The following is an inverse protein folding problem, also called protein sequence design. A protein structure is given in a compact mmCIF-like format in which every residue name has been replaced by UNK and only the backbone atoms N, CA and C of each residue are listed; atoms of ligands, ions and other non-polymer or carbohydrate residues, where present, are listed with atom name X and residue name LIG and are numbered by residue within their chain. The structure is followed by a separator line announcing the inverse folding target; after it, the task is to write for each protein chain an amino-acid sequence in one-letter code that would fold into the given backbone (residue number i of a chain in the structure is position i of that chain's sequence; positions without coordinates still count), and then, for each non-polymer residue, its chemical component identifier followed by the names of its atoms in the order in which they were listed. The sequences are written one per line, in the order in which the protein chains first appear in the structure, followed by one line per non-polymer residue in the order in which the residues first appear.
data_IF_166636046313
#
_entry.id   IF_166636046313
#
_cell.length_a   1.000
_cell.length_b   1.000
_cell.length_c   1.000
_cell.angle_alpha   90.00
_cell.angle_beta   90.00
_cell.angle_gamma   90.00
#
_symmetry.space_group_name_H-M   'P 1'
#
loop_
_entity.id
_entity.type
_entity.pdbx_description
1 polymer ?
#
# COMPACT_ATOMS: atom_id res chain seq x y z
N UNK A 1 11.72 -12.69 -11.01
CA UNK A 1 10.40 -12.19 -10.51
C UNK A 1 10.84 -11.13 -9.35
N UNK A 2 10.87 -9.67 -9.49
CA UNK A 2 11.94 -8.43 -8.36
C UNK A 2 11.01 -8.78 -7.37
N UNK A 3 12.37 -9.16 -6.09
CA UNK A 3 11.73 -8.71 -4.24
C UNK A 3 11.82 -7.22 -4.77
N UNK A 4 11.01 -6.50 -5.00
CA UNK A 4 10.78 -5.17 -4.96
C UNK A 4 10.95 -3.78 -3.34
N UNK A 5 11.59 -3.68 -3.07
CA UNK A 5 11.60 -2.47 -1.77
C UNK A 5 10.40 -1.73 -1.36
N UNK A 6 9.65 -2.19 -0.28
CA UNK A 6 8.26 -0.82 -0.15
C UNK A 6 8.57 0.42 -0.53
N UNK A 7 9.74 0.93 -0.17
CA UNK A 7 9.51 2.14 -0.33
C UNK A 7 9.90 2.80 -1.99
N UNK A 8 9.79 1.86 -3.11
CA UNK A 8 9.85 2.26 -4.62
C UNK A 8 8.88 2.14 -5.43
N UNK A 9 7.76 1.52 -4.16
CA UNK A 9 6.43 1.22 -4.98
C UNK A 9 5.87 2.88 -5.41
N UNK A 10 4.49 2.46 -6.29
CA UNK A 10 3.83 2.96 -6.76
C UNK A 10 2.47 3.48 -5.74
N UNK A 11 1.84 4.14 -5.21
CA UNK A 11 0.24 3.70 -4.94
C UNK A 11 -0.31 2.75 -5.69
N UNK A 12 -0.59 2.79 -6.62
CA UNK A 12 -1.15 1.84 -7.82
C UNK A 12 -0.82 0.59 -7.79
N UNK A 13 0.48 0.03 -7.53
CA UNK A 13 1.13 -1.17 -7.60
C UNK A 13 0.97 -1.85 -6.16
N UNK A 14 0.97 -0.75 -5.15
CA UNK A 14 0.81 -0.94 -3.48
C UNK A 14 -0.39 -1.38 -3.55
N UNK A 15 -1.05 -1.02 -3.99
CA UNK A 15 -3.07 -1.08 -4.28
C UNK A 15 -3.37 -2.45 -5.01
N UNK A 16 -2.86 -2.83 -6.06
CA UNK A 16 -3.19 -4.06 -6.42
C UNK A 16 -2.37 -5.50 -5.92
N UNK A 17 -1.10 -5.22 -5.51
CA UNK A 17 -0.52 -6.16 -4.45
C UNK A 17 -1.00 -6.33 -3.42
N UNK A 18 -1.61 -5.66 -2.64
CA UNK A 18 -2.51 -5.68 -1.12
C UNK A 18 -3.65 -6.19 -1.34
N UNK A 19 -4.33 -6.28 -3.02
CA UNK A 19 -5.99 -6.52 -2.76
C UNK A 19 -5.81 -7.91 -3.55
N UNK A 20 -4.81 -8.50 -4.58
CA UNK A 20 -3.84 -9.78 -4.91
C UNK A 20 -3.90 -10.39 -3.56
N UNK A 21 -3.16 -10.22 -2.12
CA UNK A 21 -2.89 -10.39 -1.46
C UNK A 21 -4.33 -10.95 -0.32
N UNK A 22 -5.34 -9.84 -0.18
CA UNK A 22 -6.76 -10.13 0.06
C UNK A 22 -7.26 -11.27 -0.43
N UNK A 23 -7.11 -11.05 -1.47
CA UNK A 23 -7.86 -12.47 -2.10
C UNK A 23 -7.52 -13.44 -2.34
N UNK A 24 -5.89 -13.79 -2.12
CA UNK A 24 -5.34 -15.33 -1.46
C UNK A 24 -6.13 -15.66 -0.56
N UNK A 25 -6.10 -14.28 0.39
CA UNK A 25 -6.46 -14.63 1.80
C UNK A 25 -7.59 -15.21 2.39
N UNK A 26 -9.02 -14.73 1.37
CA UNK A 26 -10.09 -15.04 1.43
C UNK A 26 -10.57 -16.15 0.84
N UNK A 27 -9.83 -16.21 -0.21
CA UNK A 27 -9.65 -17.71 -0.89
C UNK A 27 -9.14 -19.03 -0.11
N UNK A 28 -8.48 -18.65 0.92
CA UNK A 28 -7.71 -19.68 1.69
C UNK A 28 -6.72 -20.45 0.79
N UNK A 29 -6.12 -19.28 0.22
CA UNK A 29 -4.74 -20.10 -0.59
C UNK A 29 -3.37 -19.66 0.22
N UNK A 30 -3.52 -19.22 1.35
CA UNK A 30 -2.43 -18.90 2.33
C UNK A 30 -2.55 -19.94 3.30
N UNK A 31 -1.02 -20.85 2.76
CA UNK A 31 -0.65 -21.86 4.04
C UNK A 31 -0.35 -20.70 5.39
N UNK A 32 -0.73 -21.60 6.30
CA UNK A 32 -0.57 -21.47 7.99
C UNK A 32 1.07 -20.95 7.75
N UNK A 33 2.36 -21.55 7.45
CA UNK A 33 3.41 -21.19 7.45
C UNK A 33 3.77 -19.85 6.88
N UNK A 34 3.00 -19.72 5.55
CA UNK A 34 2.88 -18.21 4.96
C UNK A 34 2.38 -17.30 5.65
N UNK A 35 1.67 -17.52 6.68
CA UNK A 35 0.39 -16.79 6.53
C UNK A 35 0.85 -15.19 7.70
N UNK A 36 1.73 -15.38 8.45
CA UNK A 36 2.70 -14.88 9.02
C UNK A 36 3.25 -13.75 7.95
N UNK A 37 4.32 -14.09 7.08
CA UNK A 37 4.84 -13.19 6.21
C UNK A 37 3.68 -12.22 4.95
N UNK A 38 2.75 -13.28 4.58
CA UNK A 38 1.73 -12.07 3.93
C UNK A 38 0.51 -11.06 4.34
N UNK A 39 0.57 -11.19 6.18
CA UNK A 39 0.07 -10.49 6.49
C UNK A 39 0.66 -9.42 7.34
N UNK A 40 2.22 -9.97 7.57
CA UNK A 40 2.99 -8.69 7.19
C UNK A 40 3.51 -7.48 6.03
N UNK A 41 3.27 -8.35 5.02
CA UNK A 41 3.63 -7.42 3.69
C UNK A 41 2.09 -6.50 3.68
N UNK A 42 1.08 -7.69 3.57
CA UNK A 42 -0.64 -6.59 4.13
C UNK A 42 -0.12 -5.25 4.80
N UNK A 43 0.19 -5.20 5.83
CA UNK A 43 0.38 -4.06 6.63
C UNK A 43 1.19 -3.46 6.37
N UNK A 44 1.96 -3.46 5.61
CA UNK A 44 3.32 -2.72 5.30
C UNK A 44 2.83 -2.04 4.17
N UNK A 45 2.20 -2.69 2.76
CA UNK A 45 1.33 -2.12 1.46
C UNK A 45 0.11 -1.15 1.84
N UNK A 46 -0.11 -1.63 3.32
CA UNK A 46 -1.43 -0.69 3.88
C UNK A 46 -0.90 0.93 4.33
N UNK A 47 0.49 0.54 5.33
CA UNK A 47 1.32 1.95 5.86
C UNK A 47 1.36 2.66 4.37
N UNK A 48 1.85 2.07 3.10
CA UNK A 48 2.63 2.97 2.15
C UNK A 48 1.70 3.60 1.54
N UNK A 49 0.39 2.94 1.26
CA UNK A 49 -0.72 3.82 0.42
C UNK A 49 -0.97 5.03 1.54
N UNK A 50 -1.20 4.82 2.81
CA UNK A 50 -1.57 5.69 3.61
C UNK A 50 -0.79 6.79 3.69
N UNK A 51 0.82 6.57 3.83
CA UNK A 51 1.59 7.94 3.65
C UNK A 51 1.50 8.50 2.48
N UNK A 52 1.43 7.76 1.22
CA UNK A 52 1.73 8.69 -0.55
C UNK A 52 -0.16 9.21 0.23
N UNK A 53 -1.15 8.53 0.42
CA UNK A 53 -2.17 9.67 0.51
C UNK A 53 -2.12 10.86 1.30
N UNK A 54 -1.44 10.94 2.64
CA UNK A 54 -1.42 11.77 3.44
C UNK A 54 -0.40 12.76 2.81
N UNK A 55 0.86 12.40 2.58
CA UNK A 55 1.79 13.64 1.74
C UNK A 55 0.91 14.00 0.46
N UNK A 56 0.06 13.38 -0.38
CA UNK A 56 -0.58 14.30 -1.57
C UNK A 56 -1.66 15.08 -1.12
N UNK A 57 -2.32 14.55 0.02
CA UNK A 57 -3.41 15.69 0.90
C UNK A 57 -2.42 16.70 0.70
N UNK A 58 -1.40 16.98 1.49
CA UNK A 58 -1.02 17.83 2.40
C UNK A 58 -0.39 18.77 1.32
N UNK A 59 0.31 18.04 0.20
CA UNK A 59 0.58 19.04 -0.77
C UNK A 59 -0.38 19.80 -1.95
N UNK A 60 -1.51 18.59 -1.38
CA UNK A 60 -2.59 19.45 -2.16
C UNK A 60 -3.03 20.77 -1.24
N UNK A 61 -3.23 20.67 0.11
CA UNK A 61 -4.03 21.44 0.85
C UNK A 61 -2.73 22.99 0.57
N UNK A 62 -1.08 22.52 0.90
CA UNK A 62 0.14 23.33 0.59
C UNK A 62 -0.40 24.41 -0.74
N UNK A 63 -0.90 24.02 -1.28
CA UNK A 63 -0.74 24.60 -3.06
C UNK A 63 -2.33 25.71 -2.95
N UNK A 64 -3.10 25.00 -2.49
CA UNK A 64 -4.91 25.57 -2.51
C UNK A 64 -4.52 26.76 -1.03
N UNK A 65 -3.63 26.42 -0.33
CA UNK A 65 -3.40 28.14 0.76
C UNK A 65 -2.30 28.77 -0.31
N UNK A 66 -1.33 28.42 -1.04
CA UNK A 66 -1.12 29.35 -1.62
C UNK A 66 -2.17 30.04 -2.96
N UNK A 67 -2.74 29.43 -3.77
CA UNK A 67 -3.90 30.28 -4.52
C UNK A 67 -4.56 30.75 -3.92
N UNK A 68 -4.48 30.85 -2.49
CA UNK A 68 -5.48 31.38 -1.67
C UNK A 68 -6.86 31.19 -1.78
N UNK A 69 -7.52 29.91 -2.44
CA UNK A 69 -8.65 29.22 -2.26
C UNK A 69 -9.14 28.85 -1.17
#
# INVERSE_FOLDING_TARGET
MENRTLSEMTYERAAEELDDILEKLKNDEVSIDKLESVVTRAAGLSKLCQEKLRNTEKKVQEIIEKLGL
#
